data_IF_932750985965
#
_entry.id   IF_932750985965
#
_cell.length_a   1.000
_cell.length_b   1.000
_cell.length_c   1.000
_cell.angle_alpha   90.00
_cell.angle_beta   90.00
_cell.angle_gamma   90.00
#
_symmetry.space_group_name_H-M   'P 1'
#
loop_
_entity.id
_entity.type
_entity.pdbx_description
1 polymer ?
#
# COMPACT_ATOMS: atom_id res chain seq x y z
N UNK A 1 19.14 -36.24 35.33
CA UNK A 1 17.69 -35.61 35.10
C UNK A 1 18.09 -35.53 33.14
N UNK A 2 16.79 -35.89 32.30
CA UNK A 2 17.16 -35.56 31.68
C UNK A 2 16.66 -34.46 30.79
N UNK A 3 17.59 -33.71 29.75
CA UNK A 3 17.25 -32.49 28.97
C UNK A 3 15.57 -32.07 28.80
N UNK A 4 15.25 -30.69 28.95
CA UNK A 4 14.45 -30.61 28.36
C UNK A 4 14.82 -29.65 27.23
N UNK A 5 13.39 -29.53 26.46
CA UNK A 5 13.37 -28.16 25.27
C UNK A 5 12.54 -27.05 25.38
N UNK A 6 13.14 -26.03 24.89
CA UNK A 6 12.46 -24.92 24.58
C UNK A 6 11.52 -24.90 23.85
N UNK A 7 10.14 -24.20 23.44
CA UNK A 7 9.19 -24.46 22.14
C UNK A 7 9.43 -24.01 21.36
N UNK A 8 11.32 -23.06 20.93
CA UNK A 8 11.78 -23.09 19.27
C UNK A 8 12.67 -24.12 19.43
N UNK A 9 12.70 -25.22 20.55
CA UNK A 9 13.64 -26.60 19.93
C UNK A 9 15.59 -26.76 20.46
N UNK A 10 15.54 -25.54 21.05
CA UNK A 10 16.98 -25.48 21.83
C UNK A 10 16.95 -26.45 23.45
N UNK A 11 17.94 -26.95 23.20
CA UNK A 11 18.28 -27.94 24.24
C UNK A 11 18.16 -27.63 25.72
N UNK A 12 17.46 -27.07 26.68
CA UNK A 12 18.10 -26.91 28.00
C UNK A 12 18.95 -28.07 28.43
N UNK A 13 19.98 -28.03 28.90
CA UNK A 13 20.98 -29.37 29.23
C UNK A 13 20.62 -29.48 31.05
N UNK A 14 20.42 -30.63 31.07
CA UNK A 14 20.39 -31.24 32.60
C UNK A 14 22.25 -31.12 33.52
N UNK A 15 22.19 -30.66 34.67
CA UNK A 15 23.47 -31.17 35.42
C UNK A 15 23.67 -32.89 35.07
N UNK A 16 25.15 -32.96 34.85
CA UNK A 16 25.95 -33.77 34.66
C UNK A 16 25.34 -35.05 33.31
N UNK A 17 24.46 -34.02 32.27
CA UNK A 17 24.28 -34.64 31.15
C UNK A 17 24.93 -34.09 29.87
N UNK A 18 24.72 -35.08 28.57
CA UNK A 18 25.70 -34.91 27.63
C UNK A 18 27.05 -35.15 27.71
N UNK A 19 27.51 -35.95 28.81
CA UNK A 19 29.12 -36.55 28.95
C UNK A 19 29.62 -36.75 28.13
N UNK A 20 30.66 -35.65 27.47
CA UNK A 20 31.15 -36.09 25.93
C UNK A 20 30.52 -35.69 24.60
N UNK A 21 29.92 -35.07 24.75
CA UNK A 21 28.89 -34.68 23.38
C UNK A 21 28.46 -33.40 23.76
N UNK A 22 28.66 -32.98 24.58
CA UNK A 22 28.47 -31.23 25.16
C UNK A 22 28.65 -30.30 24.21
N UNK A 23 29.95 -30.08 23.46
CA UNK A 23 30.17 -29.39 22.56
C UNK A 23 29.17 -29.59 21.57
N UNK A 24 28.99 -30.87 20.88
CA UNK A 24 27.84 -31.13 20.04
C UNK A 24 26.54 -29.94 20.28
N UNK A 25 26.05 -30.38 21.15
CA UNK A 25 24.66 -29.82 21.56
C UNK A 25 25.10 -28.49 21.79
N UNK A 26 25.92 -28.02 22.05
CA UNK A 26 26.49 -26.67 22.22
C UNK A 26 26.22 -25.76 21.12
N UNK A 27 27.09 -26.28 20.12
CA UNK A 27 26.80 -25.88 18.42
C UNK A 27 25.65 -25.94 18.21
N UNK A 28 25.07 -27.06 18.17
CA UNK A 28 23.71 -26.81 17.68
C UNK A 28 22.83 -25.60 18.41
N UNK A 29 23.00 -25.62 19.28
CA UNK A 29 21.30 -24.43 20.13
C UNK A 29 22.24 -23.02 19.42
N UNK A 30 23.67 -23.11 19.10
CA UNK A 30 24.21 -21.44 18.53
C UNK A 30 23.51 -21.71 17.30
N UNK A 31 23.53 -22.79 16.30
CA UNK A 31 22.83 -22.90 15.35
C UNK A 31 21.24 -22.09 14.99
N UNK A 32 21.03 -22.87 16.31
CA UNK A 32 19.34 -22.69 16.32
C UNK A 32 19.16 -20.91 16.70
N UNK A 33 19.82 -20.65 17.67
CA UNK A 33 19.90 -19.21 18.13
C UNK A 33 20.50 -18.14 16.32
N UNK A 34 21.27 -18.78 15.86
CA UNK A 34 21.80 -17.83 14.07
C UNK A 34 20.33 -18.13 13.78
N UNK A 35 19.44 -19.05 13.41
CA UNK A 35 18.77 -19.40 12.93
C UNK A 35 17.32 -18.48 13.37
N UNK A 36 17.08 -18.58 14.73
CA UNK A 36 16.09 -17.44 15.08
C UNK A 36 16.23 -15.82 14.95
N UNK A 37 17.59 -15.49 15.32
CA UNK A 37 18.27 -14.29 14.65
C UNK A 37 17.92 -13.81 13.42
N UNK A 38 18.36 -14.49 12.49
CA UNK A 38 18.22 -13.77 11.23
C UNK A 38 18.17 -14.88 9.84
N UNK A 39 18.19 -16.44 10.48
CA UNK A 39 17.98 -17.41 9.37
C UNK A 39 16.72 -17.48 8.29
N UNK A 40 16.71 -18.02 7.30
CA UNK A 40 15.98 -18.12 5.61
C UNK A 40 15.47 -19.09 5.85
N UNK A 41 14.37 -19.47 5.36
CA UNK A 41 13.56 -20.89 4.73
C UNK A 41 12.63 -20.80 3.88
N UNK A 42 12.32 -21.82 3.18
CA UNK A 42 11.43 -21.88 2.38
C UNK A 42 10.14 -22.83 3.07
N UNK A 43 8.95 -22.91 2.63
CA UNK A 43 8.22 -23.53 3.04
C UNK A 43 7.58 -23.29 1.97
N UNK A 44 6.64 -24.42 1.69
CA UNK A 44 5.39 -25.29 0.50
C UNK A 44 4.37 -25.52 0.78
N UNK A 45 3.18 -24.68 0.68
CA UNK A 45 2.04 -24.74 1.13
C UNK A 45 1.23 -25.73 0.17
N UNK A 46 0.25 -26.36 1.08
CA UNK A 46 -0.28 -27.82 1.06
C UNK A 46 -1.56 -26.96 0.22
N UNK A 47 -2.25 -27.32 -1.13
CA UNK A 47 -3.31 -26.85 -1.61
C UNK A 47 -4.55 -27.85 -1.71
N UNK A 48 -4.45 -28.60 -0.68
CA UNK A 48 -5.41 -30.02 -0.22
C UNK A 48 -5.78 -29.98 1.01
N UNK A 49 -5.08 -28.79 2.17
CA UNK A 49 -5.17 -28.47 3.36
C UNK A 49 -4.51 -27.83 4.28
N UNK A 50 -4.57 -27.84 5.71
CA UNK A 50 -3.27 -26.82 6.23
C UNK A 50 -2.09 -27.41 6.07
N UNK A 51 -1.25 -26.97 6.53
CA UNK A 51 0.18 -26.48 6.08
C UNK A 51 0.86 -26.35 7.72
N UNK A 52 0.78 -27.44 8.12
CA UNK A 52 1.22 -27.61 10.05
C UNK A 52 3.02 -27.71 10.10
N UNK A 53 3.45 -26.66 10.33
CA UNK A 53 5.05 -26.44 11.11
C UNK A 53 5.21 -27.06 12.09
N UNK A 54 6.25 -27.90 12.96
CA UNK A 54 6.79 -27.77 14.02
C UNK A 54 8.07 -27.76 13.89
N UNK A 55 8.74 -27.96 15.35
CA UNK A 55 10.09 -27.34 15.91
C UNK A 55 10.26 -28.58 15.86
N UNK A 56 12.11 -29.10 15.68
CA UNK A 56 12.56 -30.05 16.12
C UNK A 56 13.37 -29.98 17.34
N UNK A 57 12.98 -30.80 18.19
CA UNK A 57 14.26 -30.34 19.67
C UNK A 57 15.44 -30.39 19.33
N UNK A 58 16.25 -30.23 19.62
CA UNK A 58 17.98 -30.49 19.59
C UNK A 58 18.24 -30.24 17.83
N UNK A 59 17.48 -29.97 16.91
CA UNK A 59 17.89 -30.29 15.73
C UNK A 59 18.05 -29.19 14.83
N UNK A 60 18.42 -28.21 14.02
CA UNK A 60 18.46 -27.68 13.31
C UNK A 60 17.82 -28.07 11.63
N UNK A 61 17.00 -26.82 11.04
CA UNK A 61 16.39 -27.79 9.69
C UNK A 61 14.86 -27.22 10.04
N UNK A 62 14.21 -27.12 10.92
CA UNK A 62 12.87 -27.07 11.69
C UNK A 62 12.39 -25.48 11.04
N UNK A 63 11.27 -25.64 9.85
CA UNK A 63 10.61 -24.18 9.53
C UNK A 63 10.69 -23.28 10.46
N UNK A 64 10.43 -22.94 11.37
CA UNK A 64 9.80 -22.43 12.99
C UNK A 64 11.33 -21.70 13.32
N UNK A 65 12.38 -22.75 12.83
CA UNK A 65 13.48 -22.19 13.64
C UNK A 65 13.96 -20.77 12.97
N UNK A 66 13.40 -20.61 11.40
CA UNK A 66 14.24 -19.81 10.83
C UNK A 66 13.02 -18.15 10.94
N UNK A 67 14.12 -17.61 11.14
CA UNK A 67 13.09 -16.00 11.33
C UNK A 67 12.41 -15.04 10.18
N UNK A 68 12.89 -15.75 8.82
CA UNK A 68 12.20 -15.59 7.47
C UNK A 68 11.83 -16.69 7.20
N UNK A 69 10.42 -16.50 6.53
CA UNK A 69 10.10 -17.49 5.96
C UNK A 69 8.70 -17.29 4.46
N UNK A 70 9.46 -17.79 3.24
CA UNK A 70 9.08 -17.24 2.26
C UNK A 70 8.17 -18.75 1.82
N UNK A 71 6.56 -18.36 1.81
CA UNK A 71 5.68 -19.72 1.43
C UNK A 71 5.56 -19.69 0.32
N UNK A 72 5.71 -20.96 -0.38
CA UNK A 72 5.83 -21.28 -1.85
C UNK A 72 4.58 -22.22 -2.09
N UNK A 73 4.48 -22.41 -3.30
CA UNK A 73 4.07 -23.45 -4.01
C UNK A 73 2.99 -22.94 -5.10
N UNK A 74 2.07 -23.87 -5.13
CA UNK A 74 0.50 -23.49 -5.80
C UNK A 74 -0.80 -23.47 -5.01
N UNK A 75 -1.49 -22.94 -4.87
CA UNK A 75 -2.79 -22.86 -3.97
C UNK A 75 -3.80 -21.97 -5.20
N UNK A 76 -5.06 -23.10 -4.80
CA UNK A 76 -6.38 -22.53 -5.25
C UNK A 76 -7.33 -21.93 -4.50
N UNK A 77 -6.86 -21.83 -3.41
CA UNK A 77 -7.79 -21.11 -2.29
C UNK A 77 -7.16 -20.37 -1.03
N UNK A 78 -7.57 -19.75 0.09
CA UNK A 78 -6.81 -18.84 0.88
C UNK A 78 -6.44 -20.24 1.85
N UNK A 79 -5.08 -20.59 2.21
CA UNK A 79 -4.49 -21.91 3.10
C UNK A 79 -4.17 -21.14 4.27
N UNK A 80 -4.13 -22.31 5.25
CA UNK A 80 -4.14 -21.84 6.59
C UNK A 80 -2.08 -22.55 6.56
N UNK A 81 -1.53 -22.10 7.31
CA UNK A 81 -0.25 -22.46 7.94
C UNK A 81 -0.19 -22.32 9.54
N UNK A 82 -0.15 -23.99 9.98
CA UNK A 82 -0.50 -23.66 11.08
C UNK A 82 1.19 -23.48 12.36
N UNK A 83 1.08 -23.18 13.07
CA UNK A 83 1.93 -23.29 14.34
C UNK A 83 2.05 -24.04 15.93
N UNK A 84 2.51 -24.44 16.69
CA UNK A 84 2.23 -24.91 18.03
C UNK A 84 1.89 -23.84 18.68
N UNK A 85 0.71 -24.28 19.77
CA UNK A 85 0.58 -23.11 20.85
C UNK A 85 1.04 -22.12 21.37
N UNK A 86 2.52 -23.47 22.16
CA UNK A 86 3.93 -22.63 22.90
C UNK A 86 4.59 -21.44 21.96
N UNK A 87 4.74 -21.58 20.36
CA UNK A 87 5.65 -20.99 20.25
C UNK A 87 5.59 -19.45 20.07
N UNK A 88 6.56 -18.95 20.73
CA UNK A 88 6.89 -17.56 20.42
C UNK A 88 7.82 -17.10 20.17
N UNK A 89 7.79 -16.22 18.71
CA UNK A 89 8.58 -15.58 17.97
C UNK A 89 8.22 -14.52 17.04
N UNK A 90 9.13 -13.78 16.73
CA UNK A 90 8.66 -12.97 15.56
C UNK A 90 9.33 -13.08 14.48
N UNK A 91 8.34 -13.59 13.11
CA UNK A 91 8.65 -13.47 12.03
C UNK A 91 8.45 -12.64 10.75
N UNK A 92 9.53 -12.82 10.23
CA UNK A 92 9.00 -12.09 8.44
C UNK A 92 8.56 -13.26 7.62
N UNK A 93 7.75 -13.19 7.24
CA UNK A 93 6.68 -13.34 6.61
C UNK A 93 6.32 -13.46 4.91
N UNK A 94 6.37 -14.07 4.25
CA UNK A 94 6.24 -13.68 2.47
C UNK A 94 5.38 -14.67 1.48
N UNK A 95 4.68 -14.10 1.22
CA UNK A 95 3.30 -15.02 0.23
C UNK A 95 4.25 -15.06 -1.34
N UNK A 96 5.00 -15.90 -1.11
CA UNK A 96 5.06 -15.90 -2.87
C UNK A 96 4.41 -17.52 -3.46
N UNK A 97 3.48 -17.59 -3.24
CA UNK A 97 2.64 -18.74 -3.77
C UNK A 97 1.84 -18.21 -5.24
N UNK A 98 1.89 -19.48 -5.96
CA UNK A 98 1.08 -19.26 -7.31
C UNK A 98 -0.32 -19.33 -6.87
N UNK A 99 -1.04 -18.33 -7.68
CA UNK A 99 -2.84 -18.78 -7.91
C UNK A 99 -3.47 -17.50 -7.49
N UNK A 100 -2.88 -16.10 -6.60
CA UNK A 100 -3.22 -15.19 -5.89
C UNK A 100 -4.41 -15.49 -4.93
N UNK A 101 -3.67 -16.29 -4.14
CA UNK A 101 -4.27 -16.51 -2.66
C UNK A 101 -3.73 -16.44 -1.21
N UNK A 102 -4.36 -15.70 -0.56
CA UNK A 102 -3.56 -15.77 0.74
C UNK A 102 -3.57 -16.62 1.39
N UNK A 103 -2.18 -16.25 2.61
CA UNK A 103 -1.54 -17.81 3.40
C UNK A 103 -2.41 -16.96 4.84
N UNK A 104 -2.83 -17.79 5.70
CA UNK A 104 -3.31 -17.61 6.49
C UNK A 104 -2.06 -18.31 8.26
N UNK A 105 -1.55 -17.47 8.66
CA UNK A 105 -0.31 -17.71 9.52
C UNK A 105 -1.12 -17.61 10.76
N UNK A 106 -1.09 -18.98 11.24
CA UNK A 106 -2.37 -19.41 12.56
C UNK A 106 -1.61 -20.06 13.50
N UNK A 107 -1.99 -20.01 15.16
CA UNK A 107 -1.92 -21.18 15.88
C UNK A 107 -2.96 -22.55 15.43
N UNK A 108 -2.29 -23.60 15.93
CA UNK A 108 -2.87 -24.74 15.58
C UNK A 108 -3.84 -25.35 15.96
N UNK A 109 -4.14 -24.59 17.51
CA UNK A 109 -5.51 -24.64 17.87
C UNK A 109 -6.12 -23.51 18.95
N UNK A 110 -7.60 -23.86 18.84
CA UNK A 110 -8.17 -22.26 19.72
C UNK A 110 -8.63 -21.31 18.71
N UNK A 111 -9.32 -20.13 19.16
CA UNK A 111 -9.99 -19.02 17.95
C UNK A 111 -8.78 -17.54 18.39
N UNK A 112 -7.81 -17.69 18.82
CA UNK A 112 -7.01 -16.14 18.43
C UNK A 112 -6.86 -15.94 17.36
N UNK A 113 -6.17 -14.48 17.06
CA UNK A 113 -6.03 -13.68 16.39
C UNK A 113 -5.09 -14.34 15.34
N UNK A 114 -5.00 -14.47 13.89
CA UNK A 114 -4.21 -15.22 12.51
C UNK A 114 -3.89 -13.55 12.05
N UNK A 115 -2.50 -13.77 11.25
CA UNK A 115 -2.24 -12.92 9.92
C UNK A 115 -2.42 -13.63 8.72
N UNK A 116 -2.72 -13.14 8.22
CA UNK A 116 -3.15 -12.97 6.73
C UNK A 116 -2.27 -12.31 5.59
N UNK A 117 -1.22 -12.83 5.38
CA UNK A 117 -0.55 -12.28 4.23
C UNK A 117 -1.02 -12.60 2.65
N UNK A 118 -1.28 -11.56 2.10
CA UNK A 118 -2.16 -11.59 0.91
C UNK A 118 -0.39 -12.23 -0.33
N UNK A 119 -1.20 -12.29 -1.44
CA UNK A 119 -0.35 -13.19 -2.22
C UNK A 119 0.70 -11.65 -3.15
N UNK A 120 2.05 -12.09 -3.18
CA UNK A 120 2.77 -11.54 -3.31
C UNK A 120 3.46 -10.19 -2.17
N UNK A 121 2.97 -10.44 -0.83
CA UNK A 121 2.68 -9.14 0.29
C UNK A 121 4.15 -9.69 1.00
N UNK A 122 4.51 -8.91 2.18
CA UNK A 122 5.89 -9.36 3.34
C UNK A 122 5.20 -8.84 4.52
N UNK A 123 5.25 -9.64 5.79
CA UNK A 123 4.53 -9.21 6.54
C UNK A 123 5.63 -9.22 7.63
N UNK A 124 5.60 -8.71 8.79
CA UNK A 124 6.30 -8.66 10.19
C UNK A 124 4.80 -9.43 11.45
N UNK A 125 5.04 -10.33 11.39
CA UNK A 125 4.03 -11.43 12.28
C UNK A 125 4.74 -11.55 13.83
N UNK A 126 4.08 -11.22 14.63
CA UNK A 126 4.39 -11.76 16.26
C UNK A 126 3.45 -12.99 16.69
N UNK A 127 4.26 -14.04 17.02
CA UNK A 127 3.64 -15.34 17.08
C UNK A 127 3.76 -14.88 18.75
N UNK A 128 2.57 -14.47 19.71
CA UNK A 128 2.33 -14.08 20.95
C UNK A 128 2.85 -15.17 22.35
N UNK A 129 2.26 -16.25 21.94
CA UNK A 129 2.01 -17.41 22.82
C UNK A 129 0.93 -17.10 24.47
N UNK A 130 0.82 -15.44 23.89
CA UNK A 130 -0.12 -15.20 25.16
C UNK A 130 -1.41 -15.98 25.96
N UNK A 131 -2.12 -16.95 25.27
CA UNK A 131 -2.93 -17.81 25.74
C UNK A 131 -3.02 -19.25 25.34
N UNK A 132 -2.36 -20.10 26.32
CA UNK A 132 -2.50 -21.73 25.94
C UNK A 132 -3.65 -22.33 25.02
N UNK A 133 -4.67 -21.49 25.79
CA UNK A 133 -5.87 -22.23 24.88
C UNK A 133 -6.43 -21.48 23.27
N UNK A 134 -6.14 -20.48 23.33
CA UNK A 134 -6.84 -18.96 22.47
C UNK A 134 -5.56 -18.20 21.75
N UNK A 135 -3.94 -18.76 21.58
CA UNK A 135 -2.86 -17.75 21.69
C UNK A 135 -3.03 -16.97 20.15
N UNK A 136 -2.63 -15.67 19.96
CA UNK A 136 -2.64 -14.49 19.05
C UNK A 136 -1.39 -14.64 18.53
N UNK A 137 -1.95 -14.29 17.37
CA UNK A 137 -0.86 -13.51 16.42
C UNK A 137 -0.99 -11.95 16.41
N UNK A 138 -0.04 -11.26 16.06
CA UNK A 138 -0.04 -9.77 15.70
C UNK A 138 0.22 -9.76 14.20
N UNK A 139 0.13 -9.19 13.23
CA UNK A 139 0.80 -8.72 11.97
C UNK A 139 1.15 -7.25 12.07
N UNK A 140 1.35 -6.80 11.41
CA UNK A 140 2.36 -5.86 11.01
C UNK A 140 2.79 -5.92 9.30
N UNK A 141 1.62 -5.01 7.98
CA UNK A 141 2.63 -4.85 7.14
C UNK A 141 3.39 -3.82 6.47
N UNK A 142 4.35 -4.10 6.27
CA UNK A 142 5.66 -2.75 5.62
C UNK A 142 4.94 -2.50 4.38
N UNK A 143 4.67 -1.23 4.19
CA UNK A 143 4.20 -0.59 2.67
C UNK A 143 3.07 -0.45 2.56
N UNK A 144 1.93 0.38 4.04
CA UNK A 144 0.97 0.96 3.02
C UNK A 144 0.46 1.35 1.86
N UNK A 145 0.08 0.58 0.81
CA UNK A 145 -0.63 1.64 -0.31
C UNK A 145 -1.19 2.69 0.41
N UNK A 146 -0.86 4.32 -0.47
CA UNK A 146 -2.21 5.00 -0.29
C UNK A 146 -4.00 4.72 0.19
N UNK A 147 -3.88 3.35 -0.75
CA UNK A 147 -5.57 2.70 -0.78
C UNK A 147 -5.88 2.04 0.80
N UNK A 148 -5.01 2.20 1.19
CA UNK A 148 -5.30 1.38 2.62
C UNK A 148 -5.20 2.52 3.55
N UNK A 149 -5.26 3.75 3.09
CA UNK A 149 -5.01 4.97 4.26
C UNK A 149 -6.45 5.56 4.12
N UNK A 150 -7.41 5.56 4.51
CA UNK A 150 -8.51 6.14 4.26
C UNK A 150 -8.58 7.75 4.72
N UNK A 151 -7.32 8.35 5.24
CA UNK A 151 -7.18 9.75 5.07
C UNK A 151 -5.48 9.92 5.05
N UNK A 152 -5.23 9.88 3.65
CA UNK A 152 -3.99 10.14 3.38
C UNK A 152 -3.41 11.40 3.30
N UNK A 153 -2.72 11.23 4.65
CA UNK A 153 -1.66 13.21 4.67
C UNK A 153 -0.32 13.23 3.88
N UNK A 154 0.34 13.67 3.10
CA UNK A 154 1.08 14.13 2.34
C UNK A 154 2.16 15.05 3.77
N UNK A 155 3.33 14.49 3.75
CA UNK A 155 3.91 15.39 4.95
C UNK A 155 4.57 16.53 3.99
N UNK A 156 4.58 16.31 2.45
CA UNK A 156 5.39 17.42 1.47
C UNK A 156 4.06 18.02 0.49
N UNK A 157 5.17 18.65 -1.02
CA UNK A 157 4.19 18.32 -1.86
C UNK A 157 3.99 17.07 -2.72
N UNK A 158 3.14 16.85 -3.41
CA UNK A 158 2.96 16.02 -3.94
C UNK A 158 3.86 15.85 -5.71
N UNK A 159 4.71 15.09 -5.63
CA UNK A 159 5.96 14.73 -6.86
C UNK A 159 5.11 13.76 -7.55
N UNK A 160 4.45 14.02 -8.57
CA UNK A 160 4.14 13.05 -9.42
C UNK A 160 4.81 12.04 -10.47
N UNK A 161 6.11 12.49 -9.98
CA UNK A 161 7.23 11.60 -10.82
C UNK A 161 7.23 11.56 -12.43
N UNK A 162 6.70 12.52 -13.40
CA UNK A 162 6.43 12.19 -14.56
C UNK A 162 4.69 11.44 -15.07
N UNK A 163 4.16 10.66 -13.77
CA UNK A 163 3.02 10.01 -13.98
C UNK A 163 2.05 11.02 -13.58
N UNK A 164 0.96 11.03 -14.23
CA UNK A 164 0.11 11.65 -14.37
C UNK A 164 -1.06 11.19 -13.25
N UNK A 165 -2.10 12.17 -12.39
CA UNK A 165 -3.05 12.25 -11.72
C UNK A 165 -4.66 11.92 -12.10
N UNK A 166 -4.85 10.44 -12.37
CA UNK A 166 -6.02 10.19 -13.12
C UNK A 166 -7.47 10.24 -11.77
N UNK A 167 -8.15 11.14 -12.32
CA UNK A 167 -9.66 11.24 -11.82
C UNK A 167 -10.45 10.95 -12.22
N UNK A 168 -11.55 9.71 -12.01
CA UNK A 168 -13.07 9.67 -11.99
C UNK A 168 -13.71 10.82 -12.40
N UNK A 169 -14.90 10.43 -12.79
CA UNK A 169 -15.91 11.09 -13.49
C UNK A 169 -16.91 11.80 -12.08
N UNK A 170 -16.89 13.28 -12.29
CA UNK A 170 -17.36 14.27 -11.08
C UNK A 170 -16.57 14.08 -9.64
N UNK A 171 -15.52 13.56 -10.07
CA UNK A 171 -14.00 14.03 -9.21
C UNK A 171 -13.31 15.13 -9.25
N UNK A 172 -12.71 15.52 -8.70
CA UNK A 172 -11.69 16.95 -8.10
C UNK A 172 -11.02 17.17 -7.02
N UNK A 173 -10.66 18.42 -7.11
CA UNK A 173 -10.00 19.30 -5.82
C UNK A 173 -11.22 19.80 -4.79
N UNK A 174 -10.55 19.58 -3.80
CA UNK A 174 -11.83 20.05 -2.77
C UNK A 174 -10.40 20.84 -1.89
N UNK A 175 -11.40 22.21 -1.05
CA UNK A 175 -10.32 22.71 -0.06
C UNK A 175 -11.24 21.68 1.48
N UNK A 176 -10.61 22.66 2.34
CA UNK A 176 -10.30 22.07 3.91
C UNK A 176 -11.53 21.43 4.24
N UNK A 177 -12.81 22.45 3.47
CA UNK A 177 -14.32 21.77 4.46
C UNK A 177 -14.45 21.43 3.69
N UNK A 178 -13.94 20.32 2.45
CA UNK A 178 -14.78 19.44 1.73
C UNK A 178 -15.66 20.12 0.62
N UNK A 179 -15.46 21.28 0.39
CA UNK A 179 -16.29 22.26 -0.97
C UNK A 179 -15.35 21.92 -2.17
N UNK A 180 -16.07 21.62 -3.50
CA UNK A 180 -15.59 21.58 -4.58
C UNK A 180 -15.21 22.74 -4.78
N UNK A 181 -13.61 22.87 -5.21
CA UNK A 181 -12.83 24.05 -6.24
C UNK A 181 -12.63 23.69 -7.48
N UNK A 182 -12.20 22.28 -8.17
CA UNK A 182 -12.43 22.15 -9.64
C UNK A 182 -12.97 20.56 -9.41
N UNK A 183 -13.87 20.54 -10.46
CA UNK A 183 -14.75 19.16 -10.69
C UNK A 183 -14.17 18.78 -12.16
N UNK A 184 -13.93 17.53 -12.31
CA UNK A 184 -13.44 17.21 -13.43
C UNK A 184 -14.74 15.66 -13.97
N UNK A 185 -14.80 16.32 -15.50
CA UNK A 185 -16.19 15.61 -15.99
C UNK A 185 -15.51 14.83 -16.87
N UNK A 186 -16.13 13.40 -17.52
CA UNK A 186 -15.00 12.82 -18.06
C UNK A 186 -15.85 12.63 -19.19
N UNK A 187 -15.56 12.01 -20.66
CA UNK A 187 -16.09 12.02 -21.78
C UNK A 187 -15.27 10.91 -22.40
N UNK A 188 -16.32 9.90 -22.86
CA UNK A 188 -15.50 8.65 -24.02
C UNK A 188 -15.44 8.82 -24.77
N UNK A 189 -14.34 8.33 -25.01
CA UNK A 189 -13.13 9.02 -26.15
C UNK A 189 -12.91 10.13 -26.32
N UNK A 190 -13.23 11.10 -25.28
CA UNK A 190 -12.58 12.65 -25.43
C UNK A 190 -11.01 12.64 -26.11
N UNK A 191 -10.93 13.56 -27.21
CA UNK A 191 -9.22 14.14 -27.76
C UNK A 191 -9.47 15.17 -27.30
N UNK A 192 -9.85 15.99 -26.78
CA UNK A 192 -9.78 17.91 -26.73
C UNK A 192 -9.60 17.76 -25.22
N UNK A 193 -8.68 19.00 -25.27
CA UNK A 193 -8.76 18.99 -23.40
C UNK A 193 -8.53 20.66 -23.49
N UNK A 194 -8.51 21.18 -22.02
CA UNK A 194 -7.43 22.20 -21.67
C UNK A 194 -6.29 21.93 -21.70
N UNK A 195 -4.85 22.91 -21.97
CA UNK A 195 -4.04 22.90 -21.56
C UNK A 195 -3.65 24.20 -20.97
N UNK A 196 -3.09 24.22 -20.07
CA UNK A 196 -2.66 25.29 -18.81
C UNK A 196 -1.21 25.19 -18.44
N UNK A 197 -0.48 26.40 -19.37
CA UNK A 197 1.08 26.61 -19.37
C UNK A 197 1.13 27.63 -18.40
N UNK A 198 2.60 27.46 -18.13
CA UNK A 198 2.98 28.63 -16.95
C UNK A 198 4.19 29.46 -18.12
N UNK A 199 4.86 30.74 -17.61
CA UNK A 199 5.57 31.62 -18.77
C UNK A 199 6.77 31.76 -17.31
N UNK A 200 7.80 31.81 -18.15
CA UNK A 200 9.32 32.83 -17.49
C UNK A 200 8.59 34.04 -17.50
N UNK A 201 9.66 34.86 -16.91
CA UNK A 201 9.75 36.68 -16.75
C UNK A 201 9.51 36.91 -18.25
N UNK A 202 8.36 37.97 -18.28
CA UNK A 202 8.50 38.91 -19.50
C UNK A 202 7.26 37.96 -20.26
N UNK A 203 6.89 36.91 -20.41
CA UNK A 203 5.85 36.00 -21.21
C UNK A 203 4.61 35.56 -19.90
N UNK A 204 3.27 35.84 -20.89
CA UNK A 204 2.38 35.67 -20.01
C UNK A 204 1.64 33.84 -19.69
N UNK A 205 1.17 33.28 -18.93
CA UNK A 205 0.81 32.03 -18.72
C UNK A 205 -0.79 31.91 -19.86
N UNK A 206 -0.64 30.80 -20.41
CA UNK A 206 -1.97 30.51 -21.34
C UNK A 206 -3.00 29.35 -20.70
N UNK A 207 -4.04 29.71 -20.94
CA UNK A 207 -5.28 28.87 -21.04
C UNK A 207 -5.53 28.29 -22.02
N UNK A 208 -5.66 27.19 -23.00
CA UNK A 208 -5.90 27.01 -24.58
C UNK A 208 -6.51 25.64 -25.09
N UNK A 209 -7.26 25.58 -25.42
CA UNK A 209 -7.84 24.57 -26.41
C UNK A 209 -7.13 23.82 -27.11
N UNK A 210 -6.68 22.36 -26.57
CA UNK A 210 -5.80 21.71 -27.72
C UNK A 210 -6.32 20.27 -27.75
N UNK A 211 -6.10 19.54 -29.22
CA UNK A 211 -6.12 18.41 -28.99
C UNK A 211 -6.14 17.77 -30.03
N UNK A 212 -7.03 16.24 -30.91
CA UNK A 212 -7.02 16.27 -31.99
C UNK A 212 -7.77 16.82 -33.07
N UNK A 213 -8.67 17.37 -32.54
CA UNK A 213 -9.58 18.50 -33.89
C UNK A 213 -8.68 19.05 -34.82
N UNK A 214 -9.31 19.16 -36.04
CA UNK A 214 -8.59 20.45 -36.47
C UNK A 214 -9.36 21.72 -36.14
N UNK A 215 -10.37 22.29 -35.61
CA UNK A 215 -10.74 23.11 -34.95
C UNK A 215 -11.48 23.02 -33.57
N UNK A 216 -11.16 23.97 -32.37
CA UNK A 216 -11.67 23.65 -30.96
C UNK A 216 -11.59 25.29 -30.46
N UNK A 217 -12.89 24.86 -30.04
CA UNK A 217 -13.19 26.22 -29.44
C UNK A 217 -13.07 26.46 -27.32
N UNK A 218 -12.42 27.47 -26.83
CA UNK A 218 -12.44 27.64 -25.43
C UNK A 218 -13.75 28.13 -24.98
N UNK A 219 -14.72 27.52 -24.59
CA UNK A 219 -16.19 27.71 -24.23
C UNK A 219 -15.94 28.04 -22.68
N UNK A 220 -16.29 29.23 -22.08
CA UNK A 220 -16.91 29.69 -20.77
C UNK A 220 -17.81 29.76 -20.59
N UNK A 221 -18.68 29.02 -19.72
CA UNK A 221 -20.01 29.50 -19.81
C UNK A 221 -20.44 29.59 -18.58
N UNK A 222 -20.64 31.10 -18.18
CA UNK A 222 -21.48 31.15 -16.55
C UNK A 222 -22.85 30.90 -16.61
N UNK A 223 -23.48 30.70 -15.21
CA UNK A 223 -24.23 29.45 -14.70
C UNK A 223 -25.56 31.13 -14.86
N UNK A 224 -26.66 30.56 -14.98
CA UNK A 224 -28.02 31.29 -14.84
C UNK A 224 -27.40 32.85 -15.73
N UNK A 225 -28.07 33.55 -15.15
CA UNK A 225 -27.76 35.07 -15.36
C UNK A 225 -26.20 35.71 -15.46
N UNK A 226 -25.89 34.92 -15.15
CA UNK A 226 -24.44 35.16 -14.52
C UNK A 226 -23.01 35.66 -16.26
N UNK A 227 -22.44 36.96 -15.74
CA UNK A 227 -21.94 36.89 -17.29
C UNK A 227 -20.54 36.46 -17.41
N UNK A 228 -19.56 36.38 -17.88
CA UNK A 228 -17.93 36.14 -17.80
C UNK A 228 -17.52 37.41 -18.19
N UNK A 229 -16.43 37.64 -17.19
CA UNK A 229 -15.69 39.08 -16.71
C UNK A 229 -14.45 39.04 -16.93
N UNK A 230 -13.50 39.89 -17.04
CA UNK A 230 -12.17 40.41 -17.42
C UNK A 230 -11.80 41.25 -16.77
N UNK A 231 -11.25 40.95 -15.75
CA UNK A 231 -10.76 42.32 -14.45
C UNK A 231 -9.20 42.62 -14.56
N UNK A 232 -9.01 43.71 -14.71
CA UNK A 232 -7.60 43.30 -14.57
C UNK A 232 -7.27 44.25 -12.82
N UNK A 233 -6.00 43.61 -12.23
CA UNK A 233 -5.85 43.61 -10.86
C UNK A 233 -5.60 44.94 -10.65
N UNK A 234 -5.22 46.58 -11.59
CA UNK A 234 -4.94 47.73 -11.08
C UNK A 234 -6.28 48.80 -10.76
N UNK A 235 -7.25 47.99 -9.94
CA UNK A 235 -8.23 48.64 -9.45
C UNK A 235 -9.18 49.63 -9.77
N UNK A 236 -8.46 49.84 -10.76
CA UNK A 236 -9.41 50.91 -12.01
C UNK A 236 -10.44 50.41 -12.87
N UNK A 237 -11.37 49.89 -12.39
CA UNK A 237 -12.77 49.73 -13.06
C UNK A 237 -12.69 49.79 -14.38
N UNK A 238 -12.11 48.86 -15.09
CA UNK A 238 -13.50 48.51 -16.41
C UNK A 238 -13.02 47.19 -16.31
N UNK A 239 -14.18 46.55 -15.61
CA UNK A 239 -14.52 45.33 -15.85
C UNK A 239 -15.23 45.12 -17.22
N UNK A 240 -14.05 43.94 -18.55
CA UNK A 240 -14.13 43.71 -19.59
C UNK A 240 -15.60 42.55 -19.77
N UNK A 241 -16.71 42.97 -20.17
CA UNK A 241 -17.84 41.71 -20.62
C UNK A 241 -17.59 41.49 -22.12
N UNK A 242 -17.18 40.14 -21.96
CA UNK A 242 -16.96 39.29 -23.04
C UNK A 242 -18.39 39.24 -23.49
N UNK A 243 -18.10 39.54 -24.44
CA UNK A 243 -19.86 40.12 -25.54
C UNK A 243 -19.55 38.80 -26.80
N UNK A 244 -21.02 37.83 -26.74
CA UNK A 244 -20.98 36.65 -27.52
C UNK A 244 -21.63 37.48 -28.95
N UNK A 245 -21.97 38.58 -29.16
CA UNK A 245 -22.86 38.72 -30.31
C UNK A 245 -21.94 39.55 -31.22
N UNK A 246 -21.02 39.90 -31.16
CA UNK A 246 -19.91 40.45 -32.16
C UNK A 246 -20.31 42.18 -32.03
N UNK A 247 -21.41 42.61 -31.43
CA UNK A 247 -22.01 44.01 -31.82
C UNK A 247 -21.51 44.72 -30.84
N UNK A 248 -20.72 44.04 -29.69
CA UNK A 248 -19.88 45.18 -28.50
C UNK A 248 -18.52 45.57 -29.27
N UNK A 249 -17.77 44.87 -30.30
CA UNK A 249 -16.79 45.73 -30.88
C UNK A 249 -17.56 46.78 -32.07
N UNK A 250 -18.02 46.31 -32.53
CA UNK A 250 -18.73 47.75 -33.95
C UNK A 250 -19.26 48.94 -32.75
N UNK A 251 -20.11 49.15 -31.94
CA UNK A 251 -19.86 50.41 -30.89
C UNK A 251 -18.60 50.86 -30.70
N UNK A 252 -17.72 50.33 -30.48
CA UNK A 252 -16.49 51.03 -29.86
C UNK A 252 -15.82 51.45 -31.24
N UNK A 253 -16.14 51.12 -32.14
CA UNK A 253 -15.74 51.54 -33.76
C UNK A 253 -15.81 52.48 -34.30
N UNK A 254 -17.66 52.39 -34.22
CA UNK A 254 -18.41 53.58 -34.82
C UNK A 254 -19.07 54.82 -34.01
N UNK A 255 -18.75 54.70 -32.32
CA UNK A 255 -18.88 55.86 -32.00
C UNK A 255 -17.62 56.36 -30.68
N UNK A 256 -16.39 56.17 -31.61
CA UNK A 256 -15.07 56.73 -30.94
C UNK A 256 -15.22 57.97 -30.35
N UNK A 257 -15.14 58.21 -29.18
CA UNK A 257 -14.77 59.44 -28.27
C UNK A 257 -13.82 58.72 -27.01
#
# INVERSE_FOLDING_TARGET
>A
MASTFSPLGIELQATGENAGTWGTKTNTNLQLVEQLAGGFTQQAVSDSGDTDLSVSDGSTGATLAHRVIEFTGTISASRNVTIPNDVQQLYLLKNSTSGSQNVVFKYATGSGSSATIANGKTILAFARADDGTNPNITAVEFGGDVVDDTSPQLGGNLDTNSFMIDFDDDHGIRDENGNEQLQFQTTASAVNLFDITNAATGNSPTISAVGGASNIALTLVPKGTGVGKLTNANGTSSTQKITTDGKGIVFSMVFGY
#
